data_IF_829175103241
#
_entry.id   IF_829175103241
#
_cell.length_a   1.000
_cell.length_b   1.000
_cell.length_c   1.000
_cell.angle_alpha   90.00
_cell.angle_beta   90.00
_cell.angle_gamma   90.00
#
_symmetry.space_group_name_H-M   'P 1'
#
loop_
_entity.id
_entity.type
_entity.pdbx_description
1 polymer ?
#
# COMPACT_ATOMS: atom_id res chain seq x y z
N UNK A 1 0.73 9.68 -5.71
CA UNK A 1 0.82 9.74 -3.81
C UNK A 1 1.08 8.43 -3.73
N UNK A 2 2.05 8.04 -3.04
CA UNK A 2 2.62 6.92 -2.99
C UNK A 2 1.55 6.44 -1.45
N UNK A 3 1.77 4.64 -1.76
CA UNK A 3 0.65 4.00 -0.73
C UNK A 3 0.86 4.64 1.00
N UNK A 4 2.01 5.35 0.85
CA UNK A 4 2.46 6.04 2.29
C UNK A 4 1.64 6.81 2.85
N UNK A 5 1.47 7.22 1.26
CA UNK A 5 0.83 8.75 1.83
C UNK A 5 -0.69 8.74 1.52
N UNK A 6 -1.04 7.91 0.93
CA UNK A 6 -2.68 7.42 1.09
C UNK A 6 -2.95 6.95 2.48
N UNK A 7 -2.06 6.12 3.44
CA UNK A 7 -2.56 5.28 4.79
C UNK A 7 -2.22 6.66 5.49
N UNK A 8 -1.32 7.03 5.12
CA UNK A 8 -1.59 8.64 6.03
C UNK A 8 -2.48 9.57 6.24
N UNK A 9 -3.15 10.04 4.85
CA UNK A 9 -4.32 10.57 4.93
C UNK A 9 -5.56 10.42 5.44
N UNK A 10 -5.90 8.84 5.23
CA UNK A 10 -6.76 8.29 6.26
C UNK A 10 -6.71 8.26 7.56
N UNK A 11 -5.15 8.32 8.21
CA UNK A 11 -5.21 8.00 9.35
C UNK A 11 -4.64 6.99 9.81
N UNK A 12 -4.46 5.67 8.91
CA UNK A 12 -3.92 4.24 9.77
C UNK A 12 -2.63 3.99 9.65
N UNK A 13 -2.39 3.33 10.23
CA UNK A 13 -1.23 2.61 11.14
C UNK A 13 -0.72 1.44 9.74
N UNK A 14 0.34 1.25 9.20
CA UNK A 14 0.97 -0.11 8.72
C UNK A 14 0.37 -1.25 9.25
N UNK A 15 -0.05 -1.68 10.64
CA UNK A 15 -0.40 -2.89 11.13
C UNK A 15 -2.10 -2.62 10.76
N UNK A 16 -2.23 -1.89 10.44
CA UNK A 16 -4.01 -1.71 10.30
C UNK A 16 -3.97 -2.26 8.81
N UNK A 17 -3.23 -1.52 7.86
CA UNK A 17 -3.33 -2.19 6.38
C UNK A 17 -2.71 -4.01 6.41
N UNK A 18 -1.78 -4.36 7.45
CA UNK A 18 -1.11 -5.45 7.31
C UNK A 18 -2.87 -6.65 7.64
N UNK A 19 -3.03 -6.24 8.69
CA UNK A 19 -4.46 -7.01 9.42
C UNK A 19 -5.49 -7.31 8.50
N UNK A 20 -5.61 -5.83 7.50
CA UNK A 20 -6.74 -6.33 6.51
C UNK A 20 -6.23 -7.26 5.54
N UNK A 21 -5.37 -7.12 5.00
CA UNK A 21 -4.68 -7.83 3.96
C UNK A 21 -4.63 -9.66 4.53
N UNK A 22 -4.86 -9.84 5.73
CA UNK A 22 -4.80 -11.05 6.15
C UNK A 22 -2.94 -11.43 6.50
N UNK A 23 -1.95 -10.77 6.43
CA UNK A 23 -0.50 -10.92 6.48
C UNK A 23 -0.16 -10.89 8.10
N UNK A 24 0.28 -11.49 8.42
CA UNK A 24 1.06 -11.66 9.78
C UNK A 24 2.11 -11.01 9.74
N UNK A 25 2.60 -10.58 8.69
CA UNK A 25 4.37 -9.28 8.62
C UNK A 25 3.93 -7.85 7.71
N UNK A 26 4.13 -7.14 8.37
CA UNK A 26 3.96 -6.12 8.13
C UNK A 26 4.84 -5.01 7.41
N UNK A 27 6.24 -6.15 7.06
CA UNK A 27 7.14 -5.95 6.19
C UNK A 27 6.47 -5.83 4.96
N UNK A 28 5.48 -6.35 4.90
CA UNK A 28 5.13 -6.42 2.80
C UNK A 28 4.33 -5.08 2.86
N UNK A 29 3.69 -4.47 3.94
CA UNK A 29 3.49 -3.52 3.43
C UNK A 29 4.75 -2.08 3.43
N UNK A 30 5.44 -2.38 4.57
CA UNK A 30 6.60 -1.49 4.10
C UNK A 30 6.98 -1.55 3.14
N UNK A 31 7.38 -2.78 2.59
CA UNK A 31 8.06 -2.97 1.59
C UNK A 31 7.45 -2.21 -0.17
N UNK A 32 6.10 -2.37 -0.03
CA UNK A 32 5.02 -1.45 -0.82
C UNK A 32 5.43 0.08 -0.96
N UNK A 33 5.78 0.21 0.35
CA UNK A 33 5.32 2.17 0.95
C UNK A 33 6.67 2.37 0.63
N UNK A 34 7.77 1.76 0.85
CA UNK A 34 9.71 1.83 0.48
C UNK A 34 9.92 2.06 -1.10
N UNK A 35 8.66 1.40 -1.89
CA UNK A 35 8.70 1.63 -3.72
C UNK A 35 9.39 3.28 -4.10
N UNK A 36 8.71 3.80 -3.65
CA UNK A 36 8.96 5.41 -3.83
C UNK A 36 10.06 6.04 -3.22
N UNK A 37 11.12 5.61 -2.59
CA UNK A 37 11.64 6.16 -1.51
C UNK A 37 13.28 6.41 -2.26
N UNK A 38 13.47 7.31 -2.40
CA UNK A 38 14.87 7.90 -2.79
C UNK A 38 16.31 7.76 -1.51
N UNK A 39 17.18 6.87 -1.85
CA UNK A 39 17.47 5.94 -2.27
C UNK A 39 16.43 4.67 -1.85
N UNK A 40 15.66 4.08 -2.93
CA UNK A 40 14.94 2.67 -3.38
C UNK A 40 15.48 1.80 -2.38
N UNK A 41 15.32 0.59 -0.90
CA UNK A 41 16.02 -0.08 -0.27
C UNK A 41 15.72 -1.15 -1.56
N UNK A 42 16.69 -2.07 -1.62
CA UNK A 42 16.64 -3.44 -1.89
C UNK A 42 15.46 -4.37 -1.39
N UNK A 43 14.87 -3.84 -0.45
CA UNK A 43 13.51 -5.02 0.00
C UNK A 43 12.46 -4.29 -0.19
N UNK A 44 12.08 -2.86 -0.98
CA UNK A 44 11.19 -2.57 -1.59
C UNK A 44 10.42 -2.98 -2.60
N UNK A 45 9.26 -3.05 -2.84
CA UNK A 45 8.39 -4.12 -3.78
C UNK A 45 7.67 -3.17 -4.81
N UNK A 46 7.15 -3.17 -5.60
CA UNK A 46 6.35 -2.49 -6.55
C UNK A 46 5.46 -2.94 -6.54
N UNK A 47 4.00 -1.83 -5.54
CA UNK A 47 2.61 -1.91 -5.47
C UNK A 47 1.97 -2.69 -6.38
N UNK A 48 2.56 -2.16 -7.82
CA UNK A 48 1.59 -2.00 -9.12
C UNK A 48 1.54 -4.17 -9.35
N UNK A 49 2.51 -4.47 -8.89
CA UNK A 49 3.00 -5.99 -8.88
C UNK A 49 1.69 -6.91 -7.77
N UNK A 50 1.28 -6.29 -7.46
CA UNK A 50 0.08 -6.65 -6.27
C UNK A 50 -1.33 -7.43 -6.40
N UNK A 51 -1.86 -8.55 -6.22
CA UNK A 51 -2.22 -9.04 -6.75
C UNK A 51 -3.93 -8.74 -6.35
N UNK A 52 -4.82 -8.49 -7.16
CA UNK A 52 -6.49 -7.64 -7.58
C UNK A 52 -6.51 -7.39 -6.52
N UNK A 53 -6.86 -8.65 -5.47
CA UNK A 53 -7.64 -9.02 -4.54
C UNK A 53 -7.00 -8.27 -3.27
N UNK A 54 -5.78 -7.93 -3.15
CA UNK A 54 -4.78 -7.50 -2.15
C UNK A 54 -5.09 -6.16 -2.38
N UNK A 55 -4.77 -5.48 -3.54
CA UNK A 55 -5.44 -4.62 -4.30
C UNK A 55 -6.64 -3.95 -3.39
N UNK A 56 -8.08 -4.41 -4.18
CA UNK A 56 -9.15 -4.43 -3.58
C UNK A 56 -9.33 -3.97 -2.09
N UNK A 57 -9.18 -5.22 -1.54
CA UNK A 57 -8.55 -5.00 0.06
C UNK A 57 -7.95 -3.82 0.74
N UNK A 58 -7.06 -3.09 -0.07
CA UNK A 58 -6.45 -2.14 0.96
C UNK A 58 -6.89 -0.87 0.03
N UNK A 59 -7.45 -0.63 -1.15
CA UNK A 59 -8.67 0.40 -1.57
C UNK A 59 -9.57 0.36 -0.74
N UNK A 60 -10.40 -0.74 -0.34
CA UNK A 60 -11.82 -0.72 1.22
C UNK A 60 -11.43 -0.53 2.21
N UNK A 61 -10.24 -0.73 2.85
CA UNK A 61 -9.45 -0.19 3.87
C UNK A 61 -9.02 1.53 3.90
N UNK A 62 -8.59 1.75 2.78
CA UNK A 62 -8.61 3.20 2.65
C UNK A 62 -9.46 4.34 1.80
N UNK A 63 -11.19 3.40 2.25
CA UNK A 63 -11.96 4.12 1.73
C UNK A 63 -12.37 4.70 0.62
N UNK A 64 -11.48 4.00 -1.10
CA UNK A 64 -11.25 4.50 -1.93
C UNK A 64 -11.35 3.48 -3.26
N UNK A 65 -11.78 4.06 -3.92
CA UNK A 65 -12.55 2.85 -5.41
C UNK A 65 -10.74 2.73 -5.69
N UNK A 66 -11.31 1.15 -6.37
CA UNK A 66 -9.53 0.86 -6.68
C UNK A 66 -9.27 1.39 -7.93
N UNK A 67 -9.70 2.04 -8.95
CA UNK A 67 -9.21 3.01 -9.46
C UNK A 67 -8.69 4.29 -9.33
N UNK A 68 -9.09 4.70 -8.05
CA UNK A 68 -8.40 5.90 -7.48
C UNK A 68 -6.94 5.66 -6.63
N UNK A 69 -7.25 4.25 -6.15
CA UNK A 69 -5.76 3.54 -5.36
C UNK A 69 -5.14 3.23 -6.70
N UNK A 70 -5.11 2.24 -7.60
CA UNK A 70 -4.02 2.39 -8.63
C UNK A 70 -3.55 3.83 -9.40
N UNK A 71 -4.37 4.58 -9.46
CA UNK A 71 -4.21 5.81 -9.98
C UNK A 71 -3.29 7.12 -8.91
N UNK A 72 -3.47 6.63 -7.86
CA UNK A 72 -2.56 7.65 -6.66
C UNK A 72 -1.29 6.71 -6.62
N UNK A 73 -1.07 5.38 -7.21
CA UNK A 73 0.49 4.96 -6.82
C UNK A 73 1.19 5.46 -8.13
N UNK A 74 0.33 5.44 -9.42
CA UNK A 74 0.83 6.26 -10.90
C UNK A 74 1.36 7.60 -10.21
N UNK A 75 1.12 8.00 -9.43
CA UNK A 75 1.21 9.72 -9.38
C UNK A 75 2.71 10.29 -8.17
#
# INVERSE_FOLDING_TARGET
MGLRSMREVVGLSQQDLCRAIGSSTVGRVWAWEAWSDSPRPKSARDPHLMGFSTAKVLADELGMTLDDFWAGLDG
#
